data_IF_641799142513
#
_entry.id   IF_641799142513
#
_cell.length_a   1.000
_cell.length_b   1.000
_cell.length_c   1.000
_cell.angle_alpha   90.00
_cell.angle_beta   90.00
_cell.angle_gamma   90.00
#
_symmetry.space_group_name_H-M   'P 1'
#
loop_
_entity.id
_entity.type
_entity.pdbx_description
1 polymer ?
#
# COMPACT_ATOMS: atom_id res chain seq x y z
N UNK A 1 11.60 -12.79 -27.11
CA UNK A 1 10.75 -11.55 -27.07
C UNK A 1 10.20 -11.80 -25.75
N UNK A 2 10.27 -10.60 -24.30
CA UNK A 2 9.70 -10.31 -23.56
C UNK A 2 8.54 -10.21 -23.59
N UNK A 3 7.99 -10.80 -22.41
CA UNK A 3 6.63 -10.70 -22.44
C UNK A 3 6.28 -9.65 -21.55
N UNK A 4 5.72 -7.92 -21.90
CA UNK A 4 5.45 -7.03 -20.99
C UNK A 4 4.37 -7.89 -20.43
N UNK A 5 4.73 -7.37 -18.42
CA UNK A 5 3.60 -7.95 -17.61
C UNK A 5 2.23 -6.87 -18.22
N UNK A 6 1.12 -7.50 -17.98
CA UNK A 6 -0.59 -6.51 -18.07
C UNK A 6 -0.37 -6.11 -17.05
N UNK A 7 0.00 -4.94 -16.40
CA UNK A 7 0.10 -4.46 -15.18
C UNK A 7 -1.42 -3.45 -15.17
N UNK A 8 -2.57 -3.62 -13.88
CA UNK A 8 -3.29 -2.93 -14.09
C UNK A 8 -3.56 -2.90 -12.64
N UNK A 9 -4.09 -1.58 -12.16
CA UNK A 9 -4.46 -0.79 -10.80
C UNK A 9 -5.55 0.05 -10.90
N UNK A 10 -6.30 -0.02 -9.89
CA UNK A 10 -7.56 1.23 -9.24
C UNK A 10 -6.45 1.75 -8.29
N UNK A 11 -6.31 3.61 -8.41
CA UNK A 11 -5.74 4.26 -7.45
C UNK A 11 -7.30 4.10 -6.22
N UNK A 12 -6.50 4.27 -5.06
CA UNK A 12 -7.26 4.56 -3.67
C UNK A 12 -7.34 6.59 -3.79
N UNK A 13 -8.94 6.90 -3.41
CA UNK A 13 -9.16 7.94 -3.28
C UNK A 13 -8.22 8.70 -2.02
N UNK A 14 -8.15 10.13 -2.93
CA UNK A 14 -6.58 10.70 -2.20
C UNK A 14 -7.39 11.57 -0.70
N UNK A 15 -6.95 11.49 0.34
CA UNK A 15 -7.15 11.85 2.04
C UNK A 15 -6.93 13.64 2.12
N UNK A 16 -7.89 13.88 2.30
CA UNK A 16 -7.39 15.20 3.44
C UNK A 16 -7.38 15.17 4.71
N UNK A 17 -6.11 15.26 5.08
CA UNK A 17 -5.45 15.55 6.55
C UNK A 17 -4.58 16.92 6.38
N UNK A 18 -5.41 17.77 7.66
CA UNK A 18 -4.95 19.14 8.39
C UNK A 18 -5.15 20.25 6.79
N UNK A 19 -6.35 20.05 6.14
CA UNK A 19 -7.25 21.12 4.72
C UNK A 19 -5.57 20.13 3.33
N UNK A 20 -5.27 19.72 3.76
CA UNK A 20 -3.94 19.12 2.50
C UNK A 20 -4.54 17.37 2.13
N UNK A 21 -4.31 17.80 0.69
CA UNK A 21 -4.80 16.65 0.40
C UNK A 21 -3.60 15.36 -0.05
N UNK A 22 -3.46 14.45 0.33
CA UNK A 22 -2.56 13.83 0.34
C UNK A 22 -2.89 11.90 -0.76
N UNK A 23 -1.90 11.88 -1.62
CA UNK A 23 -2.19 10.57 -2.32
C UNK A 23 -1.99 9.23 -0.74
N UNK A 24 -2.69 8.00 -1.01
CA UNK A 24 -2.82 7.17 -0.46
C UNK A 24 -2.39 5.66 -1.01
N UNK A 25 -1.89 6.18 -2.14
CA UNK A 25 -1.87 5.29 -3.21
C UNK A 25 -2.73 4.00 -4.15
N UNK A 26 -2.87 2.69 -4.11
CA UNK A 26 -3.80 2.42 -4.94
C UNK A 26 -4.09 0.72 -3.90
N UNK A 27 -5.29 0.65 -4.26
CA UNK A 27 -6.29 0.35 -4.00
C UNK A 27 -6.20 -0.76 -4.65
N UNK A 28 -6.05 -1.65 -5.83
CA UNK A 28 -6.08 -2.83 -6.32
C UNK A 28 -5.25 -2.79 -7.24
N UNK A 29 -4.15 -4.15 -7.38
CA UNK A 29 -3.39 -4.36 -8.31
C UNK A 29 -3.46 -5.68 -9.33
N UNK A 30 -4.03 -5.86 -10.43
CA UNK A 30 -3.79 -7.02 -11.37
C UNK A 30 -2.52 -7.22 -11.92
N UNK A 31 -2.03 -8.37 -12.49
CA UNK A 31 -1.06 -8.30 -13.20
C UNK A 31 -1.39 -10.15 -14.05
N UNK A 32 -0.57 -9.99 -15.40
CA UNK A 32 -0.07 -11.65 -15.76
C UNK A 32 1.31 -11.47 -15.71
N UNK A 33 2.20 -12.03 -14.70
CA UNK A 33 3.31 -12.51 -14.52
C UNK A 33 3.70 -13.68 -15.41
N UNK A 34 5.31 -13.48 -15.86
CA UNK A 34 5.56 -14.90 -16.84
C UNK A 34 7.08 -14.70 -15.70
N UNK A 35 7.67 -16.04 -16.13
CA UNK A 35 9.05 -16.13 -15.87
C UNK A 35 10.11 -15.14 -16.56
N UNK A 36 9.81 -14.26 -16.65
CA UNK A 36 10.57 -13.01 -17.42
C UNK A 36 10.24 -11.86 -16.47
N UNK A 37 9.34 -12.10 -15.53
CA UNK A 37 8.94 -11.17 -14.30
C UNK A 37 10.12 -10.69 -13.53
N UNK A 38 10.90 -11.85 -13.43
CA UNK A 38 12.24 -12.51 -12.79
C UNK A 38 13.25 -11.36 -13.32
N UNK A 39 13.16 -10.78 -14.48
CA UNK A 39 14.40 -10.02 -15.27
C UNK A 39 13.83 -8.76 -15.42
N UNK A 40 12.37 -8.44 -14.85
CA UNK A 40 12.30 -7.31 -15.14
C UNK A 40 12.90 -6.08 -13.60
N UNK A 41 12.97 -5.02 -13.80
CA UNK A 41 13.43 -4.40 -13.09
C UNK A 41 11.66 -2.80 -12.93
N UNK A 42 11.34 -3.13 -11.88
CA UNK A 42 10.84 -2.39 -11.23
C UNK A 42 11.69 -0.99 -11.01
N UNK A 43 10.71 -0.26 -9.67
CA UNK A 43 11.13 0.93 -9.47
C UNK A 43 10.76 1.43 -7.68
N UNK A 44 11.76 1.45 -6.93
CA UNK A 44 12.00 2.37 -5.99
C UNK A 44 10.71 3.29 -5.61
N UNK A 45 10.54 3.27 -4.28
CA UNK A 45 9.39 4.02 -4.27
C UNK A 45 9.82 5.86 -4.31
N UNK A 46 9.15 6.44 -5.30
CA UNK A 46 9.54 8.10 -5.59
C UNK A 46 8.93 8.97 -4.62
N UNK A 47 9.21 10.24 -4.95
CA UNK A 47 8.55 11.24 -3.69
C UNK A 47 7.12 11.39 -4.46
N UNK A 48 6.62 11.96 -3.36
CA UNK A 48 5.11 12.37 -3.71
C UNK A 48 4.20 11.50 -4.80
N UNK A 49 4.95 10.29 -4.37
CA UNK A 49 3.98 9.08 -4.07
C UNK A 49 3.78 8.06 -3.05
N UNK A 50 2.36 8.23 -2.69
CA UNK A 50 1.88 7.71 -1.55
C UNK A 50 2.25 9.01 -0.51
N UNK A 51 1.98 9.63 -0.76
CA UNK A 51 2.37 10.68 -0.13
C UNK A 51 1.98 11.21 1.60
N UNK A 52 1.29 10.44 1.52
CA UNK A 52 0.37 10.17 3.29
C UNK A 52 1.77 9.71 3.95
N UNK A 53 2.08 8.84 3.46
CA UNK A 53 3.11 7.72 4.20
C UNK A 53 4.71 9.43 5.06
N UNK A 54 4.83 10.21 3.69
CA UNK A 54 5.69 11.26 3.64
C UNK A 54 5.52 12.39 5.01
N UNK A 55 3.89 12.17 5.06
CA UNK A 55 3.35 13.09 6.36
C UNK A 55 3.63 12.20 7.12
N UNK A 56 3.06 11.18 7.40
CA UNK A 56 3.29 10.80 8.58
C UNK A 56 5.08 10.91 9.19
N UNK A 57 5.86 10.98 8.48
CA UNK A 57 7.10 10.48 8.66
C UNK A 57 7.78 11.89 8.97
N UNK A 58 7.05 12.79 8.73
CA UNK A 58 7.30 14.20 9.05
C UNK A 58 7.63 14.09 10.41
N UNK A 59 9.12 14.92 10.82
CA UNK A 59 9.38 15.43 11.57
C UNK A 59 8.44 16.92 12.08
N UNK A 60 7.96 17.26 13.46
CA UNK A 60 7.12 18.42 13.75
C UNK A 60 7.98 19.52 14.96
N UNK A 61 8.46 20.51 14.58
CA UNK A 61 8.71 21.42 15.49
C UNK A 61 7.18 21.92 16.46
N UNK A 62 7.18 22.19 17.83
CA UNK A 62 6.22 22.27 18.22
C UNK A 62 5.82 23.96 17.74
N UNK A 63 7.34 24.97 17.23
CA UNK A 63 6.86 25.85 17.18
C UNK A 63 6.51 26.32 15.69
N UNK A 64 6.46 25.23 14.72
CA UNK A 64 5.60 25.06 13.53
C UNK A 64 4.03 24.86 13.54
N UNK A 65 3.86 24.51 14.38
CA UNK A 65 2.32 24.54 14.43
C UNK A 65 1.71 25.82 15.47
N UNK A 66 2.35 26.78 15.53
CA UNK A 66 1.27 27.85 16.68
C UNK A 66 1.23 28.70 15.47
N UNK A 67 0.32 28.76 15.17
CA UNK A 67 -0.05 30.31 14.11
C UNK A 67 -0.41 31.21 14.95
N UNK A 68 0.70 31.77 15.66
CA UNK A 68 0.31 33.06 16.06
C UNK A 68 -0.57 34.58 15.75
N UNK A 69 -1.04 34.54 14.38
CA UNK A 69 -1.75 35.43 14.01
C UNK A 69 -3.49 34.80 14.58
N UNK A 70 -3.13 33.52 14.25
CA UNK A 70 -4.81 32.67 14.23
C UNK A 70 -4.60 32.70 15.70
N UNK A 71 -3.75 32.63 16.53
CA UNK A 71 -4.23 32.65 17.67
C UNK A 71 -4.58 34.28 18.50
N UNK A 72 -3.67 34.96 17.81
CA UNK A 72 -3.88 36.91 18.15
C UNK A 72 -5.50 37.20 18.15
N UNK A 73 -5.59 36.27 16.53
CA UNK A 73 -7.76 36.68 16.25
C UNK A 73 -8.27 36.03 17.11
N UNK A 74 -7.98 34.61 17.37
CA UNK A 74 -9.19 33.98 18.28
C UNK A 74 -9.27 34.61 19.93
N UNK A 75 -8.18 35.30 20.15
CA UNK A 75 -7.82 35.54 21.31
C UNK A 75 -8.46 37.54 21.32
N UNK A 76 -8.54 37.81 20.11
CA UNK A 76 -9.55 39.61 20.46
C UNK A 76 -10.94 38.92 19.66
N UNK A 77 -11.05 37.96 20.04
CA UNK A 77 -12.57 37.49 19.69
C UNK A 77 -13.64 37.67 20.99
N UNK A 78 -14.35 38.27 21.59
CA UNK A 78 -15.57 38.36 22.41
C UNK A 78 -15.76 37.30 22.85
N UNK A 79 -16.24 36.56 21.47
CA UNK A 79 -17.25 35.33 21.89
C UNK A 79 -16.08 33.99 22.16
N UNK A 80 -14.90 34.20 21.77
CA UNK A 80 -14.20 33.27 22.11
C UNK A 80 -13.78 33.00 23.45
N UNK A 81 -13.02 34.65 23.60
CA UNK A 81 -13.30 34.33 25.28
C UNK A 81 -14.13 33.91 26.51
N UNK A 82 -15.35 34.34 25.99
CA UNK A 82 -16.53 34.07 26.71
C UNK A 82 -16.41 32.57 26.76
N UNK A 83 -16.64 31.41 25.84
CA UNK A 83 -16.39 30.50 25.09
C UNK A 83 -15.45 29.83 26.13
N UNK A 84 -14.41 30.59 26.05
CA UNK A 84 -13.04 29.53 27.07
C UNK A 84 -12.72 29.89 28.70
N UNK A 85 -13.67 30.82 28.61
CA UNK A 85 -14.13 30.80 29.69
C UNK A 85 -14.93 30.15 30.93
N UNK A 86 -15.65 29.14 30.24
CA UNK A 86 -16.64 27.92 30.38
C UNK A 86 -16.16 26.71 29.51
N UNK A 87 -14.93 26.39 28.89
CA UNK A 87 -14.33 25.79 28.40
C UNK A 87 -13.55 24.77 30.10
N UNK A 88 -14.26 23.28 29.67
CA UNK A 88 -13.80 22.45 31.13
C UNK A 88 -13.07 21.01 30.17
N UNK A 89 -12.26 21.33 29.57
CA UNK A 89 -11.55 20.24 28.57
C UNK A 89 -10.57 20.96 27.88
N UNK A 90 -8.89 20.45 27.80
CA UNK A 90 -7.73 20.91 27.05
C UNK A 90 -8.15 20.74 25.63
N UNK A 91 -8.85 19.93 25.29
CA UNK A 91 -9.62 20.19 23.58
C UNK A 91 -10.01 21.28 23.26
N UNK A 92 -10.72 21.64 24.06
CA UNK A 92 -12.10 22.36 23.76
C UNK A 92 -10.74 24.05 23.93
N UNK A 93 -10.00 24.32 24.76
CA UNK A 93 -9.30 25.49 24.62
C UNK A 93 -8.59 25.24 23.93
N UNK A 94 -7.53 24.31 23.91
CA UNK A 94 -6.95 24.29 21.94
C UNK A 94 -7.72 24.43 20.86
N UNK A 95 -9.13 23.90 20.81
CA UNK A 95 -9.33 24.01 19.52
C UNK A 95 -9.93 26.05 19.85
N UNK A 96 -10.20 26.47 20.34
CA UNK A 96 -11.04 27.82 20.65
C UNK A 96 -9.58 28.52 20.24
N UNK A 97 -8.30 29.00 20.89
CA UNK A 97 -7.45 29.01 21.13
C UNK A 97 -6.72 28.69 19.12
N UNK A 98 -7.32 27.75 18.08
CA UNK A 98 -7.09 27.50 17.03
C UNK A 98 -5.49 26.50 16.91
N UNK A 99 -5.41 26.10 18.21
CA UNK A 99 -3.72 25.45 18.45
C UNK A 99 -4.27 23.61 18.22
N UNK A 100 -5.22 23.42 17.36
CA UNK A 100 -5.58 22.07 17.30
C UNK A 100 -4.46 21.55 16.62
N UNK A 101 -3.25 21.68 15.87
CA UNK A 101 -1.79 21.39 15.58
C UNK A 101 -1.05 21.02 17.09
N UNK A 102 -1.05 21.32 18.09
CA UNK A 102 -0.91 21.29 19.28
C UNK A 102 -1.02 19.30 19.77
N UNK A 103 -2.24 19.43 19.62
CA UNK A 103 -3.14 18.44 20.01
C UNK A 103 -2.84 17.22 19.00
N UNK A 104 -2.55 17.55 17.88
CA UNK A 104 -1.63 16.30 16.87
C UNK A 104 -0.60 15.85 16.56
N UNK A 105 0.72 16.57 18.03
CA UNK A 105 1.93 16.43 18.06
C UNK A 105 1.97 15.44 19.02
N UNK A 106 0.95 14.68 19.65
CA UNK A 106 0.64 13.36 19.99
C UNK A 106 0.43 12.36 18.85
N UNK A 107 -0.23 12.37 18.10
CA UNK A 107 -0.90 11.56 16.89
C UNK A 107 0.49 11.19 16.28
N UNK A 108 1.41 12.61 15.66
CA UNK A 108 2.45 12.09 15.15
C UNK A 108 3.59 11.10 15.54
N UNK A 109 3.53 11.02 17.12
CA UNK A 109 4.71 10.59 17.51
C UNK A 109 4.30 9.23 17.73
N UNK A 110 2.59 8.85 17.38
CA UNK A 110 2.36 7.56 17.63
C UNK A 110 2.37 7.21 16.13
N UNK A 111 2.19 7.95 15.36
CA UNK A 111 2.42 7.33 13.69
C UNK A 111 3.85 7.03 13.52
N UNK A 112 4.79 8.06 13.94
CA UNK A 112 6.47 7.56 13.40
C UNK A 112 6.71 6.40 14.53
N UNK A 113 6.25 6.28 15.26
CA UNK A 113 6.38 4.95 16.11
C UNK A 113 6.16 3.75 15.44
N UNK A 114 5.51 4.28 14.71
CA UNK A 114 5.22 2.48 13.62
C UNK A 114 5.95 2.69 12.65
N UNK A 115 6.73 3.68 12.13
CA UNK A 115 7.58 3.71 11.07
C UNK A 115 7.00 3.29 9.34
N UNK A 116 6.35 4.05 9.02
CA UNK A 116 5.18 3.53 8.02
C UNK A 116 6.01 3.85 6.84
N UNK A 117 6.02 3.05 5.73
CA UNK A 117 6.99 3.22 4.54
C UNK A 117 5.74 2.88 3.42
N UNK A 118 6.16 3.34 2.18
CA UNK A 118 5.97 3.11 0.95
C UNK A 118 5.80 1.80 0.31
N UNK A 119 4.85 0.73 0.90
CA UNK A 119 5.03 -0.65 0.82
C UNK A 119 4.55 -0.97 -0.95
N UNK A 120 5.08 -1.57 -1.39
CA UNK A 120 5.17 -2.34 -2.88
C UNK A 120 3.74 -2.99 -2.52
N UNK A 121 2.56 -3.17 -3.42
CA UNK A 121 1.77 -4.59 -3.42
C UNK A 121 2.00 -5.52 -4.53
N UNK A 122 2.86 -4.94 -5.45
CA UNK A 122 3.71 -5.95 -6.31
C UNK A 122 5.28 -5.55 -6.13
N UNK A 123 6.24 -6.50 -5.77
CA UNK A 123 7.73 -6.27 -6.10
C UNK A 123 8.42 -5.83 -6.65
N UNK A 124 9.34 -4.59 -6.28
CA UNK A 124 10.03 -4.42 -7.70
C UNK A 124 10.58 -5.18 -7.98
N UNK A 125 10.85 -6.24 -7.26
CA UNK A 125 11.65 -7.77 -7.96
C UNK A 125 10.89 -8.44 -9.79
N UNK A 126 9.48 -8.17 -9.26
CA UNK A 126 8.82 -8.85 -10.57
C UNK A 126 8.31 -7.30 -11.40
N UNK A 127 8.76 -6.61 -11.06
CA UNK A 127 8.30 -5.28 -12.29
C UNK A 127 7.80 -4.70 -11.27
N UNK A 128 7.42 -4.44 -10.30
CA UNK A 128 6.05 -3.39 -9.67
C UNK A 128 7.17 -1.96 -9.78
N UNK A 129 5.80 -1.20 -10.20
CA UNK A 129 6.80 0.17 -10.39
C UNK A 129 6.37 1.04 -8.88
N UNK A 130 7.55 1.71 -8.46
CA UNK A 130 7.26 3.06 -7.23
C UNK A 130 6.66 3.91 -7.39
N UNK A 131 5.70 4.17 -7.99
CA UNK A 131 4.03 5.28 -8.21
C UNK A 131 3.10 4.69 -7.73
N UNK A 132 2.33 5.70 -7.59
CA UNK A 132 0.72 5.54 -6.46
C UNK A 132 0.10 4.12 -7.15
N UNK A 133 0.26 3.80 -8.24
CA UNK A 133 -0.75 2.93 -9.20
C UNK A 133 0.10 1.23 -8.57
N UNK A 134 0.59 1.31 -7.31
CA UNK A 134 1.82 -0.12 -6.73
C UNK A 134 2.04 0.18 -5.29
N UNK A 135 1.83 1.68 -5.11
CA UNK A 135 2.57 1.74 -3.44
C UNK A 135 1.35 1.36 -2.29
N UNK A 136 1.52 1.05 -1.16
CA UNK A 136 0.16 1.46 -0.05
C UNK A 136 0.66 2.24 1.02
N UNK A 137 0.10 2.65 1.91
CA UNK A 137 0.79 3.01 3.03
C UNK A 137 1.14 1.32 3.89
N UNK A 138 2.01 1.23 4.79
CA UNK A 138 2.24 0.06 5.35
C UNK A 138 3.07 0.22 6.35
N UNK A 139 2.99 -0.61 7.67
CA UNK A 139 4.34 -0.03 8.59
C UNK A 139 5.32 -1.30 8.32
N UNK A 140 6.57 -0.57 8.34
CA UNK A 140 7.89 -1.59 8.03
C UNK A 140 7.83 -3.12 8.36
N UNK A 141 6.99 -3.51 9.21
CA UNK A 141 7.28 -4.90 9.90
C UNK A 141 5.75 -5.58 8.60
N UNK A 142 4.62 -4.92 8.84
CA UNK A 142 3.80 -5.57 7.56
C UNK A 142 4.14 -5.59 6.03
N UNK A 143 4.98 -4.95 5.79
CA UNK A 143 5.82 -4.81 4.58
C UNK A 143 6.75 -5.92 4.38
N UNK A 144 7.26 -6.19 5.16
CA UNK A 144 8.45 -7.31 5.86
C UNK A 144 7.91 -8.95 6.05
N UNK A 145 6.67 -8.65 6.62
CA UNK A 145 6.03 -10.03 6.72
C UNK A 145 4.83 -10.53 5.03
N UNK A 146 4.61 -9.12 4.85
CA UNK A 146 3.92 -9.64 3.13
C UNK A 146 4.77 -10.38 2.38
N UNK A 147 6.20 -9.53 2.22
CA UNK A 147 6.94 -9.72 1.50
C UNK A 147 7.90 -11.49 1.61
N UNK A 148 7.53 -11.91 2.87
CA UNK A 148 8.54 -12.94 3.34
C UNK A 148 7.67 -14.39 3.23
N UNK A 149 6.46 -13.64 3.13
CA UNK A 149 5.12 -14.72 3.42
C UNK A 149 4.01 -14.91 1.72
N UNK A 150 4.73 -13.83 1.19
CA UNK A 150 3.27 -14.24 -0.21
C UNK A 150 4.37 -14.29 -0.97
N UNK A 151 5.17 -13.06 -1.35
CA UNK A 151 6.29 -12.26 -2.37
C UNK A 151 7.19 -13.05 -2.93
N UNK A 152 8.21 -13.38 -1.49
CA UNK A 152 9.21 -14.71 -1.57
C UNK A 152 8.53 -16.15 -2.41
N UNK A 153 7.44 -16.41 -1.92
CA UNK A 153 6.57 -17.92 -2.64
C UNK A 153 6.75 -17.60 -3.85
N UNK A 154 6.12 -16.50 -4.19
CA UNK A 154 5.44 -16.04 -5.55
C UNK A 154 6.99 -16.68 -6.32
N UNK A 155 7.77 -15.56 -5.86
CA UNK A 155 9.55 -15.35 -6.69
C UNK A 155 9.96 -17.02 -6.57
N UNK A 156 9.87 -17.40 -5.86
CA UNK A 156 10.19 -18.95 -6.08
C UNK A 156 9.79 -19.76 -6.63
N UNK A 157 8.10 -19.62 -6.64
CA UNK A 157 7.62 -20.51 -8.07
C UNK A 157 8.09 -20.13 -9.33
N UNK A 158 8.22 -18.74 -9.93
CA UNK A 158 8.38 -18.76 -11.11
C UNK A 158 9.97 -18.58 -11.33
N UNK A 159 10.59 -18.87 -10.37
CA UNK A 159 11.94 -19.46 -10.07
C UNK A 159 12.22 -21.17 -10.53
N UNK A 160 11.36 -21.75 -10.46
CA UNK A 160 10.73 -23.30 -10.12
C UNK A 160 10.37 -23.09 -11.99
N UNK A 161 9.41 -22.44 -12.00
CA UNK A 161 8.19 -22.99 -13.39
C UNK A 161 9.63 -22.80 -14.46
N UNK A 162 10.42 -21.69 -14.23
CA UNK A 162 11.44 -21.23 -15.38
C UNK A 162 12.28 -22.69 -15.72
N UNK A 163 12.84 -22.93 -14.83
CA UNK A 163 13.24 -24.89 -15.10
C UNK A 163 12.66 -25.51 -16.09
N UNK A 164 11.41 -26.08 -16.00
CA UNK A 164 9.98 -26.47 -16.51
C UNK A 164 9.78 -26.23 -18.01
N UNK A 165 10.09 -24.97 -17.75
CA UNK A 165 9.79 -24.17 -19.47
C UNK A 165 10.69 -24.42 -19.86
N UNK A 166 12.25 -24.70 -19.73
CA UNK A 166 12.97 -24.99 -20.73
C UNK A 166 12.76 -26.57 -20.98
N UNK A 167 12.58 -27.35 -19.93
CA UNK A 167 12.21 -28.35 -20.77
C UNK A 167 10.83 -29.63 -21.24
N UNK A 168 9.82 -28.20 -21.43
CA UNK A 168 8.90 -28.74 -21.90
C UNK A 168 8.38 -27.73 -23.40
N UNK A 169 9.20 -26.42 -23.50
CA UNK A 169 9.10 -25.77 -24.77
C UNK A 169 8.16 -25.09 -24.62
N UNK A 170 7.00 -24.86 -23.69
CA UNK A 170 6.17 -24.17 -23.00
C UNK A 170 6.51 -22.76 -22.07
N UNK A 171 5.78 -22.35 -22.14
CA UNK A 171 5.83 -21.07 -20.94
C UNK A 171 4.27 -21.16 -20.17
N UNK A 172 4.85 -20.29 -18.46
CA UNK A 172 3.70 -20.28 -18.09
C UNK A 172 3.41 -18.81 -17.82
N UNK A 173 1.56 -18.58 -17.53
CA UNK A 173 1.14 -17.03 -17.27
C UNK A 173 0.38 -17.52 -16.22
N UNK A 174 1.03 -16.47 -14.89
CA UNK A 174 0.85 -16.39 -13.65
C UNK A 174 -0.04 -15.28 -13.37
N UNK A 175 -1.19 -15.16 -12.92
CA UNK A 175 -2.05 -14.19 -12.59
C UNK A 175 -2.09 -13.83 -11.40
N UNK A 176 -1.45 -12.50 -11.04
CA UNK A 176 -1.23 -11.68 -9.69
C UNK A 176 -2.83 -10.78 -9.80
N UNK A 177 -3.01 -11.22 -8.33
CA UNK A 177 -4.19 -10.04 -7.89
C UNK A 177 -4.16 -9.68 -5.97
N UNK A 178 -4.15 -8.55 -5.97
CA UNK A 178 -4.24 -8.03 -4.48
C UNK A 178 -4.78 -6.80 -4.48
N UNK A 179 -5.45 -6.46 -2.86
CA UNK A 179 -6.38 -5.78 -3.43
C UNK A 179 -6.36 -5.17 -1.80
N UNK A 180 -6.54 -3.86 -1.70
CA UNK A 180 -6.74 -3.51 -0.44
C UNK A 180 -7.97 -2.82 0.24
N UNK A 181 -8.40 -3.21 1.50
CA UNK A 181 -9.54 -3.03 1.99
C UNK A 181 -9.82 -2.45 3.67
N UNK A 182 -10.88 -2.14 4.09
CA UNK A 182 -11.31 -2.04 5.34
C UNK A 182 -10.55 -0.20 5.63
N UNK A 183 -10.52 0.04 6.78
CA UNK A 183 -9.80 1.68 7.48
C UNK A 183 -9.38 1.28 8.59
N UNK A 184 -8.32 1.74 8.68
CA UNK A 184 -7.41 1.71 9.85
C UNK A 184 -8.04 2.26 11.32
N UNK A 185 -7.73 1.55 12.49
CA UNK A 185 -8.24 2.48 13.46
C UNK A 185 -7.35 2.81 14.06
N UNK A 186 -6.92 4.40 15.08
CA UNK A 186 -6.30 4.80 15.81
C UNK A 186 -5.79 3.13 17.00
N UNK A 187 -4.62 2.97 17.21
CA UNK A 187 -4.17 1.87 18.42
C UNK A 187 -3.96 2.86 19.69
N UNK A 188 -4.10 3.34 19.58
CA UNK A 188 -3.80 4.40 20.93
C UNK A 188 -5.23 5.43 20.92
N UNK A 189 -5.22 6.27 22.36
CA UNK A 189 -6.93 6.12 23.01
C UNK A 189 -7.08 7.24 23.18
N UNK A 190 -5.97 8.26 22.59
CA UNK A 190 -6.04 9.58 22.61
C UNK A 190 -5.71 10.12 21.44
N UNK A 191 -6.45 9.38 20.32
CA UNK A 191 -6.16 10.25 18.61
C UNK A 191 -7.16 11.09 18.60
N UNK A 192 -6.71 12.31 17.81
CA UNK A 192 -7.38 13.60 17.50
C UNK A 192 -8.42 12.77 16.53
N UNK A 193 -9.71 13.57 16.36
CA UNK A 193 -10.50 13.56 15.62
C UNK A 193 -10.03 13.01 14.09
N UNK A 194 -9.44 14.53 13.69
CA UNK A 194 -8.49 14.49 12.49
C UNK A 194 -7.80 13.15 12.22
N UNK A 195 -7.11 12.96 12.80
CA UNK A 195 -6.14 11.85 12.47
C UNK A 195 -6.96 10.20 12.58
N UNK A 196 -8.22 9.76 13.20
CA UNK A 196 -9.34 8.92 13.47
C UNK A 196 -9.88 9.31 12.14
N UNK A 197 -10.14 10.33 11.53
CA UNK A 197 -10.53 10.09 10.45
C UNK A 197 -10.08 9.87 8.97
N UNK A 198 -8.74 10.49 9.14
CA UNK A 198 -7.80 10.32 8.17
C UNK A 198 -7.52 8.40 8.30
N UNK A 199 -7.39 8.21 8.79
CA UNK A 199 -6.38 6.67 9.22
C UNK A 199 -7.81 5.84 9.31
N UNK A 200 -9.17 5.98 9.02
CA UNK A 200 -10.23 5.80 9.18
C UNK A 200 -10.29 5.03 7.17
N UNK A 201 -9.80 6.44 6.24
CA UNK A 201 -9.76 6.46 5.12
C UNK A 201 -8.66 5.35 4.34
N UNK A 202 -7.63 4.94 4.92
CA UNK A 202 -6.79 4.37 4.84
C UNK A 202 -6.82 2.89 4.32
N UNK A 203 -6.16 2.00 4.03
CA UNK A 203 -6.42 0.58 3.79
C UNK A 203 -5.88 0.08 5.02
N UNK A 204 -6.90 -0.88 6.15
CA UNK A 204 -6.26 -1.86 7.00
C UNK A 204 -5.43 -2.85 6.52
N UNK A 205 -6.07 -3.56 5.77
CA UNK A 205 -5.50 -4.92 4.98
C UNK A 205 -5.32 -4.94 3.28
N UNK A 206 -4.46 -6.09 3.28
CA UNK A 206 -4.49 -5.85 1.85
C UNK A 206 -4.56 -7.81 1.79
N UNK A 207 -5.63 -7.68 0.79
CA UNK A 207 -5.93 -9.31 0.21
C UNK A 207 -5.07 -9.76 -1.01
N UNK A 208 -4.32 -10.50 -0.85
CA UNK A 208 -3.54 -10.87 -2.12
C UNK A 208 -3.41 -12.50 -2.70
N UNK A 209 -3.54 -12.81 -3.49
CA UNK A 209 -3.84 -13.77 -4.39
C UNK A 209 -2.68 -14.09 -5.80
N UNK A 210 -2.67 -15.18 -5.85
CA UNK A 210 -2.13 -15.58 -7.60
C UNK A 210 -2.23 -17.33 -7.96
N UNK A 211 -2.46 -17.24 -8.98
CA UNK A 211 -3.01 -18.81 -9.60
C UNK A 211 -2.09 -18.57 -11.08
N UNK A 212 -1.36 -20.07 -11.30
CA UNK A 212 -1.46 -19.97 -12.86
C UNK A 212 -2.56 -20.50 -13.68
N UNK A 213 -2.60 -19.14 -14.53
CA UNK A 213 -3.60 -18.98 -15.56
C UNK A 213 -3.77 -19.56 -16.35
N UNK A 214 -2.73 -19.71 -17.56
CA UNK A 214 -2.34 -20.34 -18.53
C UNK A 214 -1.21 -20.59 -18.89
N UNK A 215 -0.70 -21.01 -20.55
CA UNK A 215 0.49 -21.52 -20.92
C UNK A 215 0.72 -20.98 -22.33
N UNK A 216 2.03 -20.68 -22.66
CA UNK A 216 1.99 -20.57 -24.02
C UNK A 216 2.81 -21.09 -24.66
N UNK A 217 3.14 -21.45 -26.01
CA UNK A 217 4.60 -21.48 -26.84
C UNK A 217 5.35 -21.01 -26.91
N UNK A 218 6.75 -20.93 -26.72
CA UNK A 218 7.80 -20.36 -26.47
C UNK A 218 8.05 -19.46 -27.89
N UNK A 219 7.99 -18.54 -27.66
CA UNK A 219 7.91 -17.87 -29.31
C UNK A 219 6.61 -17.32 -29.71
N UNK A 220 5.54 -17.58 -28.94
CA UNK A 220 4.01 -17.30 -29.57
C UNK A 220 3.62 -17.01 -28.18
N UNK A 221 3.62 -15.50 -27.47
CA UNK A 221 3.01 -14.87 -26.21
C UNK A 221 1.59 -14.54 -26.57
N UNK A 222 0.95 -14.83 -27.41
CA UNK A 222 -0.30 -14.38 -27.91
C UNK A 222 -1.36 -15.63 -27.35
N UNK A 223 -0.41 -16.51 -27.73
CA UNK A 223 -1.64 -17.69 -27.18
C UNK A 223 -1.98 -17.83 -26.09
N UNK A 224 -2.59 -18.70 -25.90
CA UNK A 224 -3.55 -19.21 -24.35
C UNK A 224 -3.54 -20.57 -24.68
N UNK A 225 -2.78 -21.49 -23.82
CA UNK A 225 -3.00 -22.82 -23.81
C UNK A 225 -3.15 -23.41 -22.19
N UNK A 226 -4.50 -24.03 -22.08
CA UNK A 226 -4.96 -24.97 -20.51
C UNK A 226 -4.61 -25.89 -20.35
N UNK A 227 -3.93 -26.43 -19.27
CA UNK A 227 -2.97 -26.95 -18.91
C UNK A 227 -3.67 -28.34 -19.70
N UNK A 228 -4.74 -28.90 -19.48
CA UNK A 228 -5.66 -29.87 -20.12
C UNK A 228 -5.25 -30.00 -21.91
N UNK A 229 -4.48 -29.13 -22.21
CA UNK A 229 -4.68 -28.87 -24.30
C UNK A 229 -2.97 -29.00 -24.17
N UNK A 230 -2.09 -29.65 -22.67
CA UNK A 230 -0.98 -29.65 -23.37
C UNK A 230 -0.23 -30.69 -23.85
N UNK A 231 0.42 -31.11 -24.93
CA UNK A 231 0.86 -32.28 -24.70
C UNK A 231 1.56 -33.17 -23.99
N UNK A 232 1.54 -34.42 -23.41
CA UNK A 232 1.27 -35.41 -21.96
C UNK A 232 2.44 -34.89 -21.46
N UNK A 233 3.49 -35.15 -22.81
CA UNK A 233 4.97 -35.08 -22.61
C UNK A 233 5.28 -33.44 -21.21
N UNK A 234 4.64 -32.45 -21.98
CA UNK A 234 5.07 -31.17 -21.36
C UNK A 234 4.05 -31.00 -20.41
N UNK A 235 3.15 -31.79 -20.18
CA UNK A 235 1.91 -31.42 -19.31
C UNK A 235 2.54 -32.25 -17.65
N UNK A 236 3.13 -33.13 -18.35
CA UNK A 236 3.55 -33.99 -17.21
C UNK A 236 4.79 -33.02 -15.86
N UNK A 237 5.62 -32.21 -16.84
CA UNK A 237 6.58 -31.25 -16.42
C UNK A 237 6.06 -29.70 -16.13
N UNK A 238 5.01 -29.34 -16.75
CA UNK A 238 4.28 -27.99 -16.24
C UNK A 238 3.67 -28.00 -14.84
N UNK A 239 3.77 -27.32 -14.13
CA UNK A 239 2.79 -26.83 -12.49
C UNK A 239 1.38 -27.53 -12.97
N UNK A 240 0.66 -27.86 -11.70
CA UNK A 240 -0.12 -28.13 -11.56
C UNK A 240 -1.03 -26.65 -11.79
N UNK A 241 -2.86 -26.33 -11.79
CA UNK A 241 -2.83 -25.37 -11.40
C UNK A 241 -3.27 -25.12 -9.71
N UNK A 242 -1.45 -24.68 -9.58
CA UNK A 242 -1.04 -24.29 -8.44
C UNK A 242 -1.22 -22.72 -7.48
N UNK A 243 -1.52 -22.07 -6.92
CA UNK A 243 -1.32 -21.02 -6.64
C UNK A 243 -1.51 -20.88 -4.94
N UNK A 244 -1.57 -19.40 -4.71
CA UNK A 244 -1.89 -18.88 -3.46
C UNK A 244 -3.00 -18.86 -3.45
N UNK A 245 -4.23 -19.18 -2.55
CA UNK A 245 -5.97 -18.82 -2.13
C UNK A 245 -5.49 -17.33 -1.90
N UNK A 246 -6.50 -16.64 -1.86
CA UNK A 246 -6.68 -15.24 -1.50
C UNK A 246 -6.34 -15.19 0.29
N UNK A 247 -5.00 -14.63 0.78
CA UNK A 247 -4.53 -14.71 2.12
C UNK A 247 -4.75 -12.99 2.17
N UNK A 248 -5.19 -12.75 3.86
CA UNK A 248 -5.37 -11.40 4.30
C UNK A 248 -4.21 -10.90 4.77
N UNK A 249 -3.51 -9.74 4.68
CA UNK A 249 -2.13 -9.23 5.38
C UNK A 249 -2.33 -8.46 6.05
N UNK A 250 -2.59 -7.30 7.46
CA UNK A 250 -2.81 -6.51 8.31
C UNK A 250 -1.91 -5.56 7.17
N UNK A 251 -2.30 -4.34 7.02
CA UNK A 251 -0.97 -2.86 6.81
C UNK A 251 -0.59 -2.13 7.82
N UNK A 252 -1.08 -2.25 9.39
CA UNK A 252 -0.33 -2.07 10.47
C UNK A 252 -1.09 -2.81 11.44
N UNK A 253 0.45 -2.15 12.77
CA UNK A 253 -0.03 -3.71 14.07
C UNK A 253 -1.28 -2.89 14.56
#
# INVERSE_FOLDING_TARGET
MVVANKFTSSRRADVVFEGEKFSTGADEVTCILTTDSLKQKGSSPATGHCAIVERFNSRWDVKDLIDLAAVQKALSNKSTLQKLAKANSVDKILELLALTEIQMLSDYSELQAQTYIKGHILSEKLGGPGTNVNLTPMSASSNSTYYSAFESKLIKSLQDFRKEEKASGYRVRVRFHAKCSGGMKPWWSSASKETSRMLSKLPRTLKASWRVDSFFKDGKPSERIAKSKLPASAAKKMPKATGAKPVTYPLAL
#
